data_IF_584131788952
#
_entry.id   IF_584131788952
#
_cell.length_a   1.000
_cell.length_b   1.000
_cell.length_c   1.000
_cell.angle_alpha   90.00
_cell.angle_beta   90.00
_cell.angle_gamma   90.00
#
_symmetry.space_group_name_H-M   'P 1'
#
loop_
_entity.id
_entity.type
_entity.pdbx_description
1 polymer ?
#
# COMPACT_ATOMS: atom_id res chain seq x y z
N UNK A 1 19.84 -37.98 -6.07
CA UNK A 1 18.89 -37.05 -6.79
C UNK A 1 19.07 -35.71 -6.52
N UNK A 2 19.41 -35.20 -7.74
CA UNK A 2 20.51 -34.11 -7.80
C UNK A 2 18.74 -33.11 -8.09
N UNK A 3 18.52 -31.55 -7.05
CA UNK A 3 17.98 -30.64 -6.79
C UNK A 3 17.09 -30.47 -8.28
N UNK A 4 15.78 -30.75 -8.61
CA UNK A 4 15.60 -30.85 -10.03
C UNK A 4 14.98 -29.48 -10.43
N UNK A 5 14.65 -29.37 -11.64
CA UNK A 5 13.96 -27.89 -12.23
C UNK A 5 13.27 -27.60 -11.80
N UNK A 6 11.98 -28.85 -10.75
CA UNK A 6 10.57 -28.43 -9.99
C UNK A 6 11.30 -28.00 -8.50
N UNK A 7 12.27 -28.63 -8.00
CA UNK A 7 13.18 -28.05 -7.03
C UNK A 7 13.43 -26.98 -6.54
N UNK A 8 14.19 -26.13 -7.72
CA UNK A 8 15.17 -24.71 -8.28
C UNK A 8 14.07 -24.00 -7.83
N UNK A 9 12.75 -24.33 -8.95
CA UNK A 9 11.22 -23.24 -8.92
C UNK A 9 10.87 -23.03 -7.72
N UNK A 10 10.56 -24.03 -6.69
CA UNK A 10 9.53 -24.18 -5.54
C UNK A 10 10.85 -23.46 -4.33
N UNK A 11 12.16 -23.78 -4.50
CA UNK A 11 13.25 -22.78 -3.79
C UNK A 11 12.63 -20.77 -4.16
N UNK A 12 13.17 -20.68 -5.29
CA UNK A 12 12.56 -19.78 -5.85
C UNK A 12 11.49 -18.70 -5.24
N UNK A 13 10.32 -19.41 -5.14
CA UNK A 13 9.03 -18.86 -5.10
C UNK A 13 8.64 -18.69 -3.34
N UNK A 14 9.53 -19.61 -2.70
CA UNK A 14 9.79 -19.63 -1.29
C UNK A 14 10.62 -18.53 -0.70
N UNK A 15 11.56 -18.34 -1.08
CA UNK A 15 12.47 -17.39 -1.00
C UNK A 15 12.36 -16.21 -1.04
N UNK A 16 11.59 -16.16 -2.27
CA UNK A 16 11.08 -14.96 -3.17
C UNK A 16 9.65 -14.18 -1.81
N UNK A 17 8.91 -15.07 -1.68
CA UNK A 17 7.88 -15.08 -0.14
C UNK A 17 8.68 -14.52 0.73
N UNK A 18 9.49 -15.48 1.58
CA UNK A 18 10.42 -14.80 2.59
C UNK A 18 10.92 -13.30 2.56
N UNK A 19 11.69 -12.68 1.44
CA UNK A 19 12.14 -11.30 1.30
C UNK A 19 11.24 -10.69 1.17
N UNK A 20 10.04 -11.16 0.90
CA UNK A 20 8.83 -9.84 0.79
C UNK A 20 8.17 -9.74 2.21
N UNK A 21 7.96 -10.78 2.52
CA UNK A 21 7.67 -10.48 4.23
C UNK A 21 8.66 -9.79 5.18
N UNK A 22 10.03 -10.39 4.46
CA UNK A 22 10.87 -9.78 5.77
C UNK A 22 10.97 -8.12 5.18
N UNK A 23 11.07 -7.43 4.00
CA UNK A 23 10.86 -6.27 3.54
C UNK A 23 9.79 -5.61 4.17
N UNK A 24 8.86 -6.33 4.08
CA UNK A 24 7.12 -5.50 4.53
C UNK A 24 7.73 -5.26 6.23
N UNK A 25 8.01 -6.31 6.92
CA UNK A 25 8.26 -6.34 8.19
C UNK A 25 9.04 -5.07 8.47
N UNK A 26 10.33 -4.95 7.50
CA UNK A 26 11.27 -4.15 7.83
C UNK A 26 10.91 -2.74 7.88
N UNK A 27 10.28 -2.40 6.61
CA UNK A 27 9.70 -1.22 6.55
C UNK A 27 8.64 -0.51 7.39
N UNK A 28 7.60 -1.75 7.84
CA UNK A 28 6.60 -1.49 8.65
C UNK A 28 7.31 -0.97 10.34
N UNK A 29 8.37 -2.01 10.53
CA UNK A 29 9.08 -1.06 11.69
C UNK A 29 9.62 -0.21 11.85
N UNK A 30 10.56 0.34 10.80
CA UNK A 30 11.07 1.67 10.14
C UNK A 30 9.82 2.72 10.42
N UNK A 31 8.73 2.66 9.76
CA UNK A 31 7.64 3.54 9.76
C UNK A 31 6.68 3.39 11.43
N UNK A 32 6.92 2.66 12.29
CA UNK A 32 6.54 2.95 13.60
C UNK A 32 7.47 3.16 14.37
N UNK A 33 8.47 3.13 13.87
CA UNK A 33 9.70 3.88 15.38
C UNK A 33 10.17 5.44 14.49
N UNK A 34 10.64 5.44 13.38
CA UNK A 34 10.90 6.74 13.19
C UNK A 34 10.27 7.51 12.91
N UNK A 35 10.37 8.56 13.29
CA UNK A 35 9.05 9.96 13.55
C UNK A 35 9.08 10.67 11.61
N UNK A 36 10.50 10.65 11.31
CA UNK A 36 10.40 11.46 9.74
C UNK A 36 9.88 10.18 9.12
N UNK A 37 10.06 8.85 9.13
CA UNK A 37 9.84 7.60 8.09
C UNK A 37 7.99 8.61 7.88
N UNK A 38 7.60 8.31 6.51
CA UNK A 38 6.61 8.20 6.35
C UNK A 38 5.43 7.43 5.65
N UNK A 39 4.47 7.47 5.55
CA UNK A 39 3.76 6.37 4.86
C UNK A 39 4.43 6.39 3.24
N UNK A 40 4.54 7.34 2.47
CA UNK A 40 5.41 7.53 1.20
C UNK A 40 6.55 6.86 1.20
N UNK A 41 7.56 7.00 1.89
CA UNK A 41 8.89 5.94 2.20
C UNK A 41 8.71 4.98 2.22
N UNK A 42 7.45 4.28 3.24
CA UNK A 42 6.84 3.35 3.21
C UNK A 42 6.52 2.28 2.11
N UNK A 43 5.88 3.01 1.74
CA UNK A 43 5.36 1.99 0.15
C UNK A 43 5.96 2.24 -0.82
N UNK A 44 6.94 3.35 -0.78
CA UNK A 44 8.10 3.56 -2.21
C UNK A 44 9.12 2.38 -1.55
N UNK A 45 9.31 2.10 -0.28
CA UNK A 45 10.54 0.96 0.03
C UNK A 45 10.08 -0.20 -0.81
N UNK A 46 8.84 -0.51 -0.08
CA UNK A 46 8.81 -1.98 -0.40
C UNK A 46 8.24 -2.12 -1.51
N UNK A 47 7.56 -1.43 -2.19
CA UNK A 47 7.36 -1.35 -3.87
C UNK A 47 8.89 -1.37 -4.70
N UNK A 48 10.17 -0.64 -4.32
CA UNK A 48 11.59 -0.78 -4.72
C UNK A 48 12.01 -2.00 -4.57
N UNK A 49 11.66 -2.32 -3.48
CA UNK A 49 12.58 -3.53 -2.86
C UNK A 49 12.16 -4.99 -3.42
N UNK A 50 10.69 -5.10 -3.81
CA UNK A 50 9.86 -6.42 -4.37
C UNK A 50 10.20 -6.19 -5.90
N UNK A 51 10.90 -5.06 -6.32
CA UNK A 51 11.16 -4.96 -7.88
C UNK A 51 12.96 -5.79 -7.74
N UNK A 52 13.40 -5.24 -7.01
CA UNK A 52 15.31 -5.63 -7.11
C UNK A 52 15.01 -6.97 -6.32
N UNK A 53 13.83 -7.90 -5.49
CA UNK A 53 14.13 -8.83 -5.22
C UNK A 53 13.50 -10.13 -6.56
N UNK A 54 12.60 -9.19 -7.43
CA UNK A 54 12.03 -9.53 -8.36
C UNK A 54 13.21 -10.14 -9.47
N UNK A 55 14.24 -9.38 -9.83
CA UNK A 55 14.81 -9.14 -11.03
C UNK A 55 16.16 -9.90 -10.36
N UNK A 56 16.52 -9.98 -8.82
CA UNK A 56 17.34 -10.61 -8.28
C UNK A 56 17.38 -12.33 -8.51
N UNK A 57 16.02 -12.17 -7.84
CA UNK A 57 15.42 -13.85 -8.32
C UNK A 57 15.21 -14.60 -9.60
N UNK A 58 15.06 -13.74 -10.55
CA UNK A 58 14.63 -14.26 -11.60
C UNK A 58 16.48 -14.60 -12.22
N UNK A 59 17.56 -13.73 -12.15
CA UNK A 59 18.68 -14.14 -12.39
C UNK A 59 19.18 -14.95 -11.60
N UNK A 60 18.93 -15.36 -10.40
CA UNK A 60 19.36 -16.70 -9.93
C UNK A 60 18.70 -17.81 -10.16
N UNK A 61 17.84 -17.68 -10.72
CA UNK A 61 16.64 -18.58 -11.02
C UNK A 61 17.41 -19.04 -12.07
N UNK A 62 17.55 -18.48 -13.39
CA UNK A 62 17.87 -18.37 -14.64
C UNK A 62 19.40 -19.08 -14.81
N UNK A 63 20.10 -18.48 -13.85
CA UNK A 63 21.47 -19.04 -13.23
C UNK A 63 21.76 -20.37 -12.83
N UNK A 64 21.25 -20.81 -11.83
CA UNK A 64 20.66 -22.43 -11.32
C UNK A 64 20.10 -23.47 -12.67
N UNK A 65 18.98 -22.95 -13.11
CA UNK A 65 19.02 -23.48 -14.29
C UNK A 65 19.66 -24.02 -15.18
N UNK A 66 20.58 -22.73 -15.91
CA UNK A 66 21.80 -23.43 -16.49
C UNK A 66 22.27 -24.28 -16.33
N UNK A 67 23.09 -23.84 -15.27
CA UNK A 67 24.25 -24.94 -14.34
C UNK A 67 23.12 -26.28 -14.57
N UNK A 68 22.04 -26.51 -14.01
CA UNK A 68 21.51 -27.40 -13.67
C UNK A 68 21.68 -28.13 -15.20
N UNK A 69 21.53 -27.26 -16.30
CA UNK A 69 21.10 -28.16 -17.61
C UNK A 69 22.03 -28.45 -18.48
N UNK A 70 23.41 -27.55 -17.90
CA UNK A 70 24.67 -27.58 -18.80
C UNK A 70 25.25 -29.27 -18.10
N UNK A 71 25.20 -28.99 -16.67
CA UNK A 71 26.27 -30.01 -15.82
C UNK A 71 25.57 -31.53 -15.78
N UNK A 72 24.84 -31.99 -16.37
CA UNK A 72 23.92 -33.16 -15.97
C UNK A 72 24.72 -34.59 -15.70
N UNK A 73 26.23 -34.71 -15.46
CA UNK A 73 26.64 -35.78 -15.82
C UNK A 73 28.06 -35.42 -15.17
N UNK A 74 28.33 -34.45 -13.80
CA UNK A 74 29.37 -35.02 -13.47
C UNK A 74 29.67 -33.35 -11.86
N UNK A 75 28.68 -33.02 -12.06
CA UNK A 75 28.30 -31.76 -11.01
C UNK A 75 27.69 -32.10 -9.27
N UNK A 76 28.35 -31.87 -8.53
CA UNK A 76 27.86 -32.06 -7.15
C UNK A 76 26.39 -31.50 -7.15
N UNK A 77 24.96 -32.46 -6.51
CA UNK A 77 24.01 -32.14 -6.83
C UNK A 77 23.52 -30.47 -5.88
N UNK A 78 24.35 -29.80 -5.07
CA UNK A 78 24.13 -28.51 -4.97
C UNK A 78 24.69 -27.18 -5.62
N UNK A 79 25.29 -27.52 -6.29
CA UNK A 79 25.87 -26.46 -7.20
C UNK A 79 25.40 -25.29 -8.05
N UNK A 80 24.15 -26.10 -8.57
CA UNK A 80 22.79 -24.93 -8.89
C UNK A 80 22.38 -23.92 -8.25
N UNK A 81 22.03 -24.63 -7.11
CA UNK A 81 21.93 -23.90 -5.70
C UNK A 81 23.09 -22.72 -5.46
N UNK A 82 23.89 -23.07 -5.19
CA UNK A 82 24.86 -22.37 -4.91
C UNK A 82 25.51 -21.37 -6.10
N UNK A 83 25.15 -21.24 -7.62
CA UNK A 83 25.79 -20.35 -8.42
C UNK A 83 24.16 -19.55 -8.20
N UNK A 84 23.20 -19.78 -8.28
CA UNK A 84 21.60 -18.85 -8.22
C UNK A 84 21.93 -17.67 -7.21
N UNK A 85 22.50 -18.50 -5.95
CA UNK A 85 22.36 -17.69 -4.69
C UNK A 85 23.51 -16.49 -5.05
N UNK A 86 24.60 -17.03 -5.24
CA UNK A 86 25.67 -15.97 -6.07
C UNK A 86 25.46 -14.83 -6.90
N UNK A 87 24.68 -14.96 -7.61
CA UNK A 87 23.78 -14.74 -8.72
C UNK A 87 23.31 -13.80 -8.33
N UNK A 88 22.02 -14.02 -8.11
CA UNK A 88 21.18 -13.23 -6.97
C UNK A 88 21.81 -12.14 -6.07
N UNK A 89 22.72 -12.80 -5.40
CA UNK A 89 23.04 -11.47 -3.92
C UNK A 89 24.03 -10.58 -5.19
N UNK A 90 24.79 -10.92 -5.91
CA UNK A 90 25.51 -9.44 -7.19
C UNK A 90 24.67 -8.86 -7.46
N UNK A 91 23.48 -9.79 -8.73
CA UNK A 91 22.35 -8.76 -9.21
C UNK A 91 21.69 -7.85 -8.00
N UNK A 92 21.46 -8.09 -6.89
CA UNK A 92 20.65 -7.87 -5.43
C UNK A 92 21.83 -6.46 -5.23
N UNK A 93 22.95 -6.65 -5.01
CA UNK A 93 24.00 -5.70 -4.77
C UNK A 93 24.35 -4.40 -5.97
N UNK A 94 23.87 -4.98 -7.02
CA UNK A 94 23.93 -3.91 -8.22
C UNK A 94 23.05 -3.00 -8.21
N UNK A 95 21.65 -3.43 -7.74
CA UNK A 95 20.76 -2.76 -7.83
C UNK A 95 20.39 -1.80 -7.04
N UNK A 96 20.77 -2.46 -5.41
CA UNK A 96 21.21 -1.61 -4.36
C UNK A 96 22.22 -0.56 -4.93
N UNK A 97 22.98 -0.87 -4.95
CA UNK A 97 24.27 0.76 -5.78
C UNK A 97 23.18 1.41 -6.69
N UNK A 98 22.78 0.77 -7.66
CA UNK A 98 22.29 2.21 -8.93
C UNK A 98 21.17 2.87 -7.87
N UNK A 99 20.45 2.12 -6.95
CA UNK A 99 19.31 2.74 -6.05
C UNK A 99 19.67 3.45 -5.21
N UNK A 100 20.46 3.57 -4.72
CA UNK A 100 21.36 4.15 -3.80
C UNK A 100 22.03 5.59 -4.89
N UNK A 101 22.66 5.36 -5.88
CA UNK A 101 22.94 6.22 -6.94
C UNK A 101 21.90 7.81 -7.36
N UNK A 102 21.15 6.80 -7.85
CA UNK A 102 20.01 7.36 -8.65
C UNK A 102 18.88 7.48 -7.61
N UNK A 103 18.57 7.42 -6.25
CA UNK A 103 18.19 7.81 -5.40
C UNK A 103 16.50 7.48 -5.68
N UNK A 104 16.23 6.16 -6.19
CA UNK A 104 14.95 5.49 -7.49
C UNK A 104 13.79 5.68 -6.38
N UNK A 105 14.07 4.55 -5.02
CA UNK A 105 13.40 4.81 -3.98
C UNK A 105 12.88 6.38 -3.06
N UNK A 106 13.93 7.34 -3.28
CA UNK A 106 13.61 8.79 -2.60
C UNK A 106 12.78 9.45 -3.53
N UNK A 107 13.09 9.53 -4.70
CA UNK A 107 12.27 9.65 -5.74
C UNK A 107 11.18 9.26 -5.94
N UNK A 108 10.88 7.85 -5.85
CA UNK A 108 8.84 7.57 -5.86
C UNK A 108 8.40 8.04 -4.53
N UNK A 109 9.15 7.93 -3.52
CA UNK A 109 8.79 8.59 -1.96
C UNK A 109 8.18 9.88 -2.16
N UNK A 110 9.18 10.77 -2.59
CA UNK A 110 8.81 12.48 -3.06
C UNK A 110 7.66 12.64 -4.22
N UNK A 111 7.21 11.45 -5.44
CA UNK A 111 6.25 11.68 -6.05
C UNK A 111 4.89 11.23 -5.48
N UNK A 112 5.01 9.99 -4.49
CA UNK A 112 3.95 9.92 -3.77
C UNK A 112 3.47 11.05 -3.06
N UNK A 113 4.18 11.95 -2.00
CA UNK A 113 4.18 12.85 -1.48
C UNK A 113 3.35 14.64 -2.02
N UNK A 114 4.10 14.50 -2.97
CA UNK A 114 3.18 15.91 -3.94
C UNK A 114 2.18 15.06 -4.19
N UNK A 115 2.03 14.18 -4.99
CA UNK A 115 0.40 13.91 -5.47
C UNK A 115 -0.20 13.83 -4.01
N UNK A 116 0.25 13.00 -2.99
CA UNK A 116 -0.67 13.27 -1.60
C UNK A 116 -1.09 14.51 -1.22
N UNK A 117 -0.22 15.69 -1.48
CA UNK A 117 -0.60 16.83 -0.88
C UNK A 117 -1.58 17.79 -1.99
N UNK A 118 -1.32 17.21 -3.90
CA UNK A 118 -2.13 17.65 -4.57
C UNK A 118 -3.83 16.92 -3.86
N UNK A 119 -3.35 15.62 -3.60
CA UNK A 119 -4.98 15.11 -3.65
C UNK A 119 -5.47 15.76 -2.00
N UNK A 120 -4.72 16.27 -0.93
CA UNK A 120 -5.11 16.96 0.65
C UNK A 120 -5.73 17.94 -0.38
N UNK A 121 -5.18 19.08 -1.04
CA UNK A 121 -5.52 20.68 -1.26
C UNK A 121 -6.68 20.26 -2.30
N UNK A 122 -7.17 19.32 -2.84
CA UNK A 122 -8.26 19.56 -3.98
C UNK A 122 -9.55 18.62 -3.19
N UNK A 123 -9.04 17.63 -2.20
CA UNK A 123 -10.08 16.72 -1.44
C UNK A 123 -10.63 17.61 -0.33
N UNK A 124 -9.47 18.85 0.58
CA UNK A 124 -9.54 19.62 1.17
C UNK A 124 -11.26 20.44 0.99
N UNK A 125 -10.84 21.00 -0.17
CA UNK A 125 -12.02 21.72 -0.71
C UNK A 125 -13.54 21.50 -0.94
N UNK A 126 -13.68 20.39 -1.37
CA UNK A 126 -14.98 19.48 -1.56
C UNK A 126 -15.18 18.98 -0.37
N UNK A 127 -14.56 18.79 -0.11
CA UNK A 127 -15.00 18.51 1.83
C UNK A 127 -15.46 19.69 2.49
N UNK A 128 -15.07 20.30 2.57
CA UNK A 128 -15.63 22.05 3.07
C UNK A 128 -16.73 21.78 1.75
N UNK A 129 -16.87 22.10 1.19
CA UNK A 129 -18.23 22.47 0.06
C UNK A 129 -19.08 21.94 0.30
N UNK A 130 -18.86 19.97 0.93
CA UNK A 130 -19.64 19.24 0.67
C UNK A 130 -20.54 19.39 1.94
N UNK A 131 -19.40 19.60 3.09
CA UNK A 131 -20.00 19.57 4.26
C UNK A 131 -21.15 20.58 4.48
N UNK A 132 -20.74 22.36 3.98
CA UNK A 132 -21.43 23.59 3.88
C UNK A 132 -22.60 22.95 3.43
N UNK A 133 -22.70 22.18 2.65
CA UNK A 133 -23.64 22.11 1.27
C UNK A 133 -25.39 21.29 1.90
N UNK A 134 -24.29 20.06 2.72
CA UNK A 134 -24.94 19.15 3.82
C UNK A 134 -25.88 19.77 4.74
N UNK A 135 -24.37 20.82 5.53
CA UNK A 135 -25.66 21.51 6.59
C UNK A 135 -26.65 23.14 6.40
N UNK A 136 -26.47 23.20 5.21
CA UNK A 136 -27.50 24.21 4.74
C UNK A 136 -28.61 23.30 4.27
N UNK A 137 -28.41 22.27 3.52
CA UNK A 137 -29.64 21.48 3.11
C UNK A 137 -30.63 21.43 4.17
N UNK A 138 -30.05 20.41 5.57
CA UNK A 138 -30.41 20.18 6.86
C UNK A 138 -31.19 21.35 7.39
N UNK A 139 -30.66 22.17 7.46
CA UNK A 139 -31.14 23.41 7.88
C UNK A 139 -32.52 24.25 7.66
N UNK A 140 -31.98 24.24 5.97
CA UNK A 140 -33.61 24.58 5.49
C UNK A 140 -34.46 23.81 5.43
N UNK A 141 -34.28 22.07 5.48
CA UNK A 141 -35.18 21.25 5.85
C UNK A 141 -35.85 20.80 7.08
N UNK A 142 -34.91 21.32 8.29
CA UNK A 142 -35.03 21.28 9.27
C UNK A 142 -36.09 22.65 9.22
N UNK A 143 -35.90 23.96 8.93
CA UNK A 143 -36.64 25.14 9.15
C UNK A 143 -38.53 24.86 8.68
N UNK A 144 -38.08 24.21 7.17
CA UNK A 144 -39.73 23.77 6.87
C UNK A 144 -40.39 22.66 7.44
N UNK A 145 -39.61 22.05 8.38
CA UNK A 145 -40.12 21.07 8.86
C UNK A 145 -41.31 21.44 10.76
N UNK A 146 -39.86 22.33 11.47
CA UNK A 146 -40.60 22.85 12.49
C UNK A 146 -41.40 24.12 12.25
N UNK A 147 -41.10 24.85 10.99
CA UNK A 147 -42.66 25.81 10.82
C UNK A 147 -44.02 24.98 10.65
N UNK A 148 -43.67 23.87 10.17
CA UNK A 148 -45.11 23.17 9.90
C UNK A 148 -45.04 22.26 11.53
N UNK A 149 -44.77 21.88 12.11
CA UNK A 149 -45.08 21.66 13.32
C UNK A 149 -45.10 22.39 14.15
N UNK A 150 -44.70 23.30 14.46
CA UNK A 150 -45.17 24.99 14.83
C UNK A 150 -46.23 25.29 14.23
N UNK A 151 -47.12 25.60 13.23
CA UNK A 151 -48.04 26.10 12.94
C UNK A 151 -49.17 24.96 13.57
N UNK A 152 -49.26 23.48 13.12
CA UNK A 152 -50.20 22.64 13.79
C UNK A 152 -50.35 22.63 15.22
N UNK A 153 -49.45 22.79 16.10
CA UNK A 153 -49.58 22.60 17.64
C UNK A 153 -49.76 24.09 18.11
N UNK A 154 -49.58 25.16 17.38
CA UNK A 154 -50.48 26.23 17.59
C UNK A 154 -52.24 26.12 17.37
N UNK A 155 -52.75 25.53 16.14
CA UNK A 155 -53.31 25.26 15.77
C UNK A 155 -54.63 24.14 16.49
N UNK A 156 -53.39 23.47 17.20
CA UNK A 156 -54.45 22.51 17.86
C UNK A 156 -54.45 23.17 19.45
N UNK A 157 -53.36 24.07 20.20
CA UNK A 157 -53.83 24.50 21.19
C UNK A 157 -55.02 25.98 21.40
N UNK A 158 -54.80 26.57 20.56
CA UNK A 158 -55.69 28.12 19.70
C UNK A 158 -57.43 27.05 19.85
N UNK A 159 -57.11 25.78 19.03
CA UNK A 159 -58.55 24.96 19.09
C UNK A 159 -59.23 24.47 20.36
N UNK A 160 -58.46 24.33 21.56
CA UNK A 160 -59.05 24.28 22.67
C UNK A 160 -59.83 25.30 23.12
N UNK A 161 -60.97 25.81 22.92
CA UNK A 161 -62.34 26.51 23.80
C UNK A 161 -62.88 26.05 24.85
N UNK A 162 -62.33 25.53 26.29
CA UNK A 162 -62.84 24.96 27.39
C UNK A 162 -64.34 25.74 27.54
N UNK A 163 -65.22 24.46 26.72
CA UNK A 163 -66.59 24.72 26.95
C UNK A 163 -67.04 24.92 28.37
N UNK A 164 -67.16 25.85 28.64
CA UNK A 164 -67.52 25.71 30.29
C UNK A 164 -69.16 25.81 30.29
N UNK A 165 -69.95 24.67 31.11
CA UNK A 165 -70.64 23.73 31.32
C UNK A 165 -71.78 24.57 31.22
N UNK A 166 -73.09 24.13 31.09
CA UNK A 166 -74.56 24.22 31.25
C UNK A 166 -75.18 23.00 32.33
#
# INVERSE_FOLDING_TARGET
MAVGKEGLKQSAKSGFLVLVIFSLSLHSLQWLFEDEYRWTNWLAGISTDLVKIAIAGAAGYLASAFVAGVFSAGVIAVAPLVVGVVVAIAIGRTLTAIDEHYQITQRLAHYLEVKEAEVKLNASNKFYDGVYYVMRSVAQTARRQLSQAATRKINELIRFTPRLWN
#
